data_IF_017781781267
#
_entry.id   IF_017781781267
#
_cell.length_a   1.000
_cell.length_b   1.000
_cell.length_c   1.000
_cell.angle_alpha   90.00
_cell.angle_beta   90.00
_cell.angle_gamma   90.00
#
_symmetry.space_group_name_H-M   'P 1'
#
loop_
_entity.id
_entity.type
_entity.pdbx_description
1 polymer ?
#
# COMPACT_ATOMS: atom_id res chain seq x y z
N UNK A 1 32.43 40.84 12.66
CA UNK A 1 31.76 40.62 11.59
C UNK A 1 31.04 39.67 11.32
N UNK A 2 29.93 38.86 11.92
CA UNK A 2 29.89 38.07 11.44
C UNK A 2 28.80 38.02 10.31
N UNK A 3 28.62 37.40 9.04
CA UNK A 3 28.27 37.39 7.76
C UNK A 3 26.99 36.45 8.22
N UNK A 4 25.87 36.79 8.69
CA UNK A 4 24.67 35.76 8.55
C UNK A 4 24.25 35.34 6.80
N UNK A 5 24.33 34.20 6.77
CA UNK A 5 23.84 33.69 5.82
C UNK A 5 22.91 33.47 5.15
N UNK A 6 21.72 34.42 4.87
CA UNK A 6 20.68 34.53 4.52
C UNK A 6 20.42 33.60 3.40
N UNK A 7 19.88 32.08 3.28
CA UNK A 7 19.65 31.45 2.52
C UNK A 7 18.85 31.41 1.41
N UNK A 8 18.39 31.91 0.67
CA UNK A 8 17.27 32.07 -0.41
C UNK A 8 16.05 30.92 0.13
N UNK A 9 14.90 31.50 0.44
CA UNK A 9 13.76 30.19 0.52
C UNK A 9 13.14 29.69 -0.84
N UNK A 10 13.63 31.05 -2.03
CA UNK A 10 13.23 30.89 -2.86
C UNK A 10 13.53 29.66 -3.91
N UNK A 11 13.11 28.78 -4.33
CA UNK A 11 13.78 27.77 -4.61
C UNK A 11 13.71 28.04 -6.26
N UNK A 12 14.85 28.28 -7.07
CA UNK A 12 15.20 27.99 -8.80
C UNK A 12 14.55 27.28 -9.09
N UNK A 13 13.41 27.10 -10.25
CA UNK A 13 12.77 26.18 -10.48
C UNK A 13 14.03 24.60 -11.44
N UNK A 14 14.61 24.34 -10.14
CA UNK A 14 15.64 22.94 -10.96
C UNK A 14 14.72 22.45 -11.54
N UNK A 15 15.20 22.15 -12.75
CA UNK A 15 14.56 21.12 -13.63
C UNK A 15 15.90 20.00 -13.46
N UNK A 16 15.51 18.86 -13.07
CA UNK A 16 16.03 17.32 -13.09
C UNK A 16 16.23 16.75 -14.31
N UNK A 17 16.63 16.65 -15.06
CA UNK A 17 16.49 15.52 -16.31
C UNK A 17 16.28 13.91 -15.82
N UNK A 18 15.80 13.41 -16.61
CA UNK A 18 15.73 12.00 -16.16
C UNK A 18 16.79 11.26 -15.96
N UNK A 19 17.22 10.28 -14.94
CA UNK A 19 18.03 9.36 -14.79
C UNK A 19 19.33 11.15 -14.35
N UNK A 20 19.61 11.93 -13.58
CA UNK A 20 20.20 12.58 -13.25
C UNK A 20 19.90 12.75 -11.86
N UNK A 21 20.71 13.17 -11.06
CA UNK A 21 20.50 14.25 -9.66
C UNK A 21 20.90 15.48 -9.75
N UNK A 22 20.06 16.33 -9.11
CA UNK A 22 20.92 17.53 -8.92
C UNK A 22 21.11 17.47 -7.26
N UNK A 23 22.64 17.77 -7.18
CA UNK A 23 23.06 17.47 -5.82
C UNK A 23 23.61 19.44 -5.53
N UNK A 24 23.50 19.56 -4.45
CA UNK A 24 23.69 21.31 -3.93
C UNK A 24 25.74 21.06 -3.43
N UNK A 25 26.00 21.99 -4.23
CA UNK A 25 27.66 22.37 -4.40
C UNK A 25 28.56 21.86 -3.77
N UNK A 26 28.07 21.89 -1.99
CA UNK A 26 28.48 21.64 -0.74
C UNK A 26 28.75 19.85 -0.98
N UNK A 27 27.97 19.13 -1.77
CA UNK A 27 28.53 18.13 -1.58
C UNK A 27 29.83 17.25 -2.45
N UNK A 28 30.62 18.66 -3.91
CA UNK A 28 31.07 17.90 -4.47
C UNK A 28 32.36 17.79 -3.59
N UNK A 29 32.98 16.73 -4.49
CA UNK A 29 34.28 15.82 -4.11
C UNK A 29 34.02 15.02 -2.79
N UNK A 30 32.80 14.71 -1.78
CA UNK A 30 32.17 13.69 -0.81
C UNK A 30 32.40 12.67 -1.39
N UNK A 31 32.26 11.72 -0.67
CA UNK A 31 32.32 10.31 -1.00
C UNK A 31 30.68 9.77 -1.69
N UNK A 32 29.68 10.34 -1.01
CA UNK A 32 28.22 9.99 -1.12
C UNK A 32 28.37 10.80 -2.74
N UNK A 33 28.60 12.01 -3.38
CA UNK A 33 28.76 12.30 -5.02
C UNK A 33 29.55 11.23 -5.69
N UNK A 34 30.77 11.11 -5.10
CA UNK A 34 32.39 10.40 -5.82
C UNK A 34 31.14 8.84 -6.21
N UNK A 35 30.76 8.04 -5.26
CA UNK A 35 30.15 7.09 -5.10
C UNK A 35 28.29 7.42 -6.47
N UNK A 36 27.94 8.50 -6.18
CA UNK A 36 26.75 8.84 -7.24
C UNK A 36 27.42 8.56 -8.84
N UNK A 37 28.45 9.48 -8.94
CA UNK A 37 29.01 9.90 -10.18
C UNK A 37 28.98 8.28 -10.93
N UNK A 38 29.71 7.17 -10.80
CA UNK A 38 30.04 6.29 -10.76
C UNK A 38 28.68 5.44 -11.94
N UNK A 39 27.39 5.89 -11.09
CA UNK A 39 26.28 5.41 -11.58
C UNK A 39 25.07 5.96 -12.31
N UNK A 40 25.01 7.20 -12.14
CA UNK A 40 23.98 8.44 -12.31
C UNK A 40 25.36 9.81 -12.22
N UNK A 41 24.22 10.55 -13.39
CA UNK A 41 24.66 11.81 -13.66
C UNK A 41 24.69 12.68 -13.07
N UNK A 42 25.05 13.55 -11.98
CA UNK A 42 24.85 14.27 -10.62
C UNK A 42 25.56 15.41 -11.16
N UNK A 43 24.76 16.61 -11.37
CA UNK A 43 24.93 17.90 -11.50
C UNK A 43 25.36 18.63 -10.28
N UNK A 44 26.09 19.38 -10.12
CA UNK A 44 25.86 20.53 -8.83
C UNK A 44 25.59 21.99 -9.17
N UNK A 45 25.08 22.47 -8.11
CA UNK A 45 24.34 23.73 -8.95
C UNK A 45 24.49 24.58 -6.78
N UNK A 46 24.79 25.68 -7.02
CA UNK A 46 25.15 26.54 -5.99
C UNK A 46 23.71 27.44 -6.06
N UNK A 47 22.90 26.93 -5.75
CA UNK A 47 21.52 27.41 -5.37
C UNK A 47 20.09 26.48 -5.32
N UNK A 48 20.37 25.49 -4.41
CA UNK A 48 19.41 24.36 -3.69
C UNK A 48 18.62 24.80 -2.64
N UNK A 49 19.26 26.05 -2.00
CA UNK A 49 18.65 26.46 -0.98
C UNK A 49 18.63 25.11 0.55
N UNK A 50 17.63 25.40 1.06
CA UNK A 50 17.30 23.98 1.85
C UNK A 50 18.04 22.68 1.60
N UNK A 51 17.81 22.23 0.40
CA UNK A 51 17.73 20.72 -0.11
C UNK A 51 19.21 20.41 0.01
N UNK A 52 19.48 18.79 -0.15
CA UNK A 52 20.72 18.69 -0.59
C UNK A 52 21.17 17.77 -1.87
N UNK A 53 19.57 17.43 -2.41
CA UNK A 53 19.91 16.72 -3.66
C UNK A 53 18.30 16.51 -4.24
N UNK A 54 18.43 16.85 -5.66
CA UNK A 54 16.81 16.72 -5.91
C UNK A 54 16.73 15.66 -7.32
N UNK A 55 16.08 14.30 -6.78
CA UNK A 55 15.72 13.77 -7.52
C UNK A 55 14.78 13.51 -9.23
N UNK A 56 13.92 14.86 -8.99
CA UNK A 56 13.07 14.83 -9.53
C UNK A 56 12.53 16.77 -9.58
N UNK A 57 11.45 17.07 -10.39
CA UNK A 57 11.08 18.62 -9.71
C UNK A 57 10.11 18.29 -8.97
N UNK A 58 9.69 17.11 -8.14
CA UNK A 58 8.83 16.65 -7.28
C UNK A 58 9.33 15.78 -5.78
N UNK A 59 10.73 15.21 -6.18
CA UNK A 59 11.02 14.89 -5.02
C UNK A 59 13.29 15.22 -4.53
N UNK A 60 12.99 15.61 -3.49
CA UNK A 60 14.27 16.10 -2.90
C UNK A 60 14.65 15.13 -2.09
N UNK A 61 15.71 15.19 -1.55
CA UNK A 61 16.19 14.70 0.00
C UNK A 61 17.33 15.59 0.43
N UNK A 62 16.65 15.21 2.05
CA UNK A 62 17.89 15.92 2.54
C UNK A 62 18.27 15.05 3.72
N UNK A 63 19.31 15.64 3.56
CA UNK A 63 20.90 14.67 4.43
C UNK A 63 21.52 15.28 5.95
N UNK A 64 21.00 14.30 6.83
CA UNK A 64 21.39 14.44 7.76
C UNK A 64 22.98 13.89 8.19
N UNK A 65 23.65 14.70 8.63
CA UNK A 65 24.78 13.98 8.86
C UNK A 65 25.01 13.30 11.21
N UNK A 66 25.77 12.49 11.27
CA UNK A 66 25.90 12.20 12.44
C UNK A 66 26.09 13.86 12.95
N UNK A 67 27.05 14.52 12.50
CA UNK A 67 27.64 16.21 13.12
C UNK A 67 26.56 16.55 13.60
N UNK A 68 25.59 16.91 12.22
CA UNK A 68 24.38 17.31 12.65
C UNK A 68 23.39 17.01 13.52
N UNK A 69 23.30 15.55 13.90
CA UNK A 69 22.59 14.93 14.48
C UNK A 69 23.20 15.43 16.68
N UNK A 70 24.26 15.28 16.24
CA UNK A 70 25.13 16.07 17.40
C UNK A 70 25.37 17.55 17.92
N UNK A 71 25.12 18.02 16.67
CA UNK A 71 25.43 19.48 17.18
C UNK A 71 24.20 20.27 17.63
N UNK A 72 22.72 19.80 17.44
CA UNK A 72 21.91 19.90 17.86
C UNK A 72 21.30 20.31 17.03
N UNK A 73 19.91 21.46 17.16
CA UNK A 73 18.58 21.49 16.73
C UNK A 73 18.37 22.25 15.45
N UNK A 74 19.95 22.44 14.78
CA UNK A 74 19.67 23.43 13.21
C UNK A 74 18.45 22.68 12.43
N UNK A 75 19.34 21.17 12.14
CA UNK A 75 18.39 20.85 11.29
C UNK A 75 17.10 20.47 11.38
N UNK A 76 16.41 20.26 12.48
CA UNK A 76 15.01 20.62 13.03
C UNK A 76 14.71 21.96 11.99
N UNK A 77 15.38 23.12 12.32
CA UNK A 77 14.92 24.47 11.64
C UNK A 77 14.69 23.86 10.26
N UNK A 78 15.76 23.43 9.48
CA UNK A 78 16.05 23.27 8.32
C UNK A 78 14.65 22.50 7.73
N UNK A 79 14.44 21.40 8.53
CA UNK A 79 12.69 20.37 7.86
C UNK A 79 11.69 21.55 8.43
N UNK A 80 11.69 22.01 8.91
CA UNK A 80 10.46 22.47 9.42
C UNK A 80 10.46 23.86 8.88
N UNK A 81 11.66 24.77 7.67
CA UNK A 81 11.42 25.60 6.84
C UNK A 81 11.00 24.78 5.67
N UNK A 82 11.56 23.85 5.49
CA UNK A 82 11.48 23.13 4.22
C UNK A 82 10.39 22.43 3.67
N UNK A 83 9.51 22.19 4.97
CA UNK A 83 8.11 21.79 4.73
C UNK A 83 7.28 22.91 4.79
N UNK A 84 7.72 23.78 5.31
CA UNK A 84 6.55 25.10 4.97
C UNK A 84 6.39 25.72 3.76
N UNK A 85 7.76 25.89 3.55
CA UNK A 85 8.34 26.75 1.83
C UNK A 85 8.05 25.82 0.91
N UNK A 86 7.60 24.69 0.73
CA UNK A 86 7.93 23.51 -0.24
C UNK A 86 7.08 22.95 -0.06
N UNK A 87 6.10 22.25 -1.24
CA UNK A 87 4.99 21.31 -1.62
C UNK A 87 5.82 19.97 -1.64
N UNK A 88 6.98 20.46 -2.00
CA UNK A 88 7.97 18.97 -2.90
C UNK A 88 7.55 17.84 -1.92
N UNK A 89 8.10 16.56 -2.26
CA UNK A 89 8.32 15.30 -1.48
C UNK A 89 9.50 14.96 -0.74
N UNK A 90 9.63 15.77 0.07
CA UNK A 90 11.18 15.73 1.03
C UNK A 90 11.37 14.10 2.01
N UNK A 91 11.90 13.54 1.40
CA UNK A 91 13.15 12.25 1.62
C UNK A 91 13.96 12.61 2.81
N UNK A 92 14.23 12.53 3.80
CA UNK A 92 15.21 12.79 4.99
C UNK A 92 15.42 11.85 5.01
N UNK A 93 17.27 11.85 4.70
CA UNK A 93 18.14 10.43 5.25
C UNK A 93 18.99 11.21 5.96
N UNK A 94 19.09 9.97 6.85
CA UNK A 94 19.57 10.24 8.34
C UNK A 94 21.26 9.19 8.62
N UNK A 95 22.10 9.68 8.75
CA UNK A 95 23.17 8.90 9.12
C UNK A 95 22.92 8.17 10.68
N UNK A 96 22.74 7.29 10.84
CA UNK A 96 22.50 6.61 12.20
C UNK A 96 23.22 5.51 12.38
N UNK A 97 24.71 5.96 13.44
CA UNK A 97 25.31 4.96 14.25
C UNK A 97 25.40 4.59 15.39
N UNK A 98 26.48 4.11 16.10
CA UNK A 98 26.28 4.10 17.78
C UNK A 98 26.21 5.00 18.32
N UNK A 99 26.62 6.04 17.90
CA UNK A 99 27.00 7.61 18.48
C UNK A 99 25.86 8.62 18.30
N UNK A 100 24.77 8.59 17.43
CA UNK A 100 23.41 9.06 16.85
C UNK A 100 22.44 8.42 17.05
N UNK A 101 22.60 6.92 17.54
CA UNK A 101 21.45 6.14 17.80
C UNK A 101 20.36 6.64 18.69
N UNK A 102 21.09 7.56 19.99
CA UNK A 102 20.67 8.10 20.63
C UNK A 102 19.58 9.15 20.03
N UNK A 103 19.89 9.84 19.62
CA UNK A 103 18.81 10.71 18.59
C UNK A 103 17.66 10.34 18.17
N UNK A 104 18.09 9.09 17.34
CA UNK A 104 17.31 9.09 16.09
C UNK A 104 15.93 8.71 16.45
N UNK A 105 15.79 8.21 17.40
CA UNK A 105 14.00 8.51 18.14
C UNK A 105 13.47 9.56 18.39
N UNK A 106 14.00 10.80 18.41
CA UNK A 106 12.97 12.41 18.35
C UNK A 106 13.37 12.69 17.17
N UNK A 107 14.16 12.45 16.19
CA UNK A 107 14.34 12.58 14.67
C UNK A 107 13.17 11.88 14.36
N UNK A 108 13.07 10.71 14.66
CA UNK A 108 11.99 9.73 13.69
C UNK A 108 10.20 10.80 13.92
N UNK A 109 10.41 10.66 15.58
CA UNK A 109 9.35 11.38 16.00
C UNK A 109 8.55 12.96 15.17
N UNK A 110 9.74 13.57 14.98
CA UNK A 110 9.84 14.93 14.45
C UNK A 110 9.37 14.53 13.05
N UNK A 111 10.30 13.77 12.08
CA UNK A 111 10.19 13.50 10.41
C UNK A 111 8.92 13.15 10.49
N UNK A 112 8.86 11.83 10.63
CA UNK A 112 7.77 11.13 10.35
C UNK A 112 5.88 11.54 10.57
N UNK A 113 6.22 11.82 12.49
CA UNK A 113 4.64 11.80 13.30
C UNK A 113 4.55 13.43 12.74
N UNK A 114 5.49 14.29 12.85
CA UNK A 114 4.87 15.60 13.17
C UNK A 114 4.86 16.29 11.83
N UNK A 115 5.46 15.95 11.01
CA UNK A 115 5.96 16.45 9.73
C UNK A 115 5.48 15.75 8.33
N UNK A 116 5.29 14.73 8.76
CA UNK A 116 4.82 13.76 7.68
C UNK A 116 5.74 13.19 6.72
N UNK A 117 6.85 13.32 6.41
CA UNK A 117 7.83 13.33 5.95
C UNK A 117 8.21 11.70 5.72
N UNK A 118 8.89 11.24 4.79
CA UNK A 118 9.74 10.41 4.57
C UNK A 118 11.37 10.47 5.35
N UNK A 119 11.59 9.40 6.47
CA UNK A 119 12.63 9.21 7.26
C UNK A 119 13.63 7.72 6.75
N UNK A 120 14.73 7.51 6.14
CA UNK A 120 15.34 6.69 6.04
C UNK A 120 16.48 6.52 6.40
N UNK A 121 17.00 5.66 7.52
CA UNK A 121 18.28 5.60 8.36
C UNK A 121 18.92 5.21 7.42
N UNK A 122 20.60 5.31 7.24
CA UNK A 122 21.99 4.75 6.67
C UNK A 122 23.25 4.18 8.12
N UNK A 123 23.85 3.66 7.75
CA UNK A 123 25.08 3.60 8.50
C UNK A 123 26.36 4.64 8.13
N UNK A 124 25.88 4.74 6.82
CA UNK A 124 27.32 5.76 6.08
C UNK A 124 26.71 6.65 5.20
N UNK A 125 27.93 7.26 4.49
CA UNK A 125 27.65 7.79 3.17
C UNK A 125 27.79 6.59 2.04
N UNK A 126 27.86 6.10 2.43
CA UNK A 126 28.31 4.68 0.97
C UNK A 126 27.12 4.10 0.86
N UNK A 127 26.49 3.39 1.80
CA UNK A 127 24.79 3.27 2.00
C UNK A 127 24.15 3.97 1.37
N UNK A 128 24.04 5.41 1.75
CA UNK A 128 23.41 6.77 1.58
C UNK A 128 23.22 6.67 0.05
N UNK A 129 24.65 6.58 -0.68
CA UNK A 129 24.82 6.75 -2.39
C UNK A 129 23.98 5.74 -2.85
N UNK A 130 23.60 4.54 -2.26
CA UNK A 130 23.42 3.31 -2.93
C UNK A 130 21.80 3.42 -3.15
N UNK A 131 21.36 3.87 -1.45
CA UNK A 131 20.16 4.30 -1.76
C UNK A 131 19.34 5.02 -2.16
N UNK A 132 19.87 6.29 -2.54
CA UNK A 132 19.87 7.39 -3.84
C UNK A 132 19.46 6.64 -5.20
N UNK A 133 21.08 6.04 -5.82
CA UNK A 133 21.04 5.34 -7.18
C UNK A 133 19.77 4.51 -7.00
N UNK A 134 19.12 3.59 -6.00
CA UNK A 134 17.87 2.46 -6.10
C UNK A 134 16.59 3.80 -6.11
N UNK A 135 16.41 4.81 -5.44
CA UNK A 135 15.58 6.13 -5.49
C UNK A 135 15.22 6.29 -7.08
N UNK A 136 16.57 6.68 -7.33
CA UNK A 136 16.57 7.72 -8.66
C UNK A 136 16.21 6.33 -9.96
N UNK A 137 16.64 4.78 -10.19
CA UNK A 137 16.03 3.72 -10.57
C UNK A 137 14.66 3.59 -10.39
N UNK A 138 14.08 3.74 -9.40
CA UNK A 138 12.46 3.17 -8.75
C UNK A 138 11.53 4.63 -9.53
N UNK A 139 12.55 6.02 -9.39
CA UNK A 139 11.45 7.08 -9.92
C UNK A 139 11.32 6.89 -11.79
N UNK A 140 12.87 6.45 -12.25
CA UNK A 140 12.63 6.25 -13.40
C UNK A 140 11.73 5.02 -14.03
N UNK A 141 11.53 4.16 -13.50
CA UNK A 141 10.57 3.16 -13.95
C UNK A 141 9.06 3.84 -14.38
N UNK A 142 8.08 2.75 -14.91
CA UNK A 142 6.83 3.38 -15.15
C UNK A 142 6.07 3.00 -13.84
N UNK A 143 4.93 3.77 -13.41
CA UNK A 143 4.46 3.54 -12.71
C UNK A 143 3.30 2.34 -11.88
N UNK A 144 3.47 1.79 -13.26
CA UNK A 144 2.76 -0.09 -13.01
C UNK A 144 3.69 -1.06 -12.69
N UNK A 145 4.90 -0.18 -12.68
CA UNK A 145 6.33 -1.50 -12.29
C UNK A 145 6.20 -1.90 -10.81
N UNK A 146 5.82 -0.78 -9.75
CA UNK A 146 5.47 -1.14 -8.60
C UNK A 146 3.93 -2.19 -7.67
N UNK A 147 4.31 -2.93 -7.45
CA UNK A 147 3.17 -3.81 -7.27
C UNK A 147 2.17 -3.51 -6.27
N UNK A 148 2.68 -2.34 -5.29
CA UNK A 148 1.72 -1.97 -4.55
C UNK A 148 0.79 -0.85 -4.85
N UNK A 149 1.09 -0.20 -6.51
CA UNK A 149 0.63 0.65 -6.94
C UNK A 149 -0.08 0.22 -7.97
N UNK A 150 0.54 -1.15 -8.60
CA UNK A 150 -0.50 -1.58 -9.39
C UNK A 150 -2.27 -1.23 -9.70
N UNK A 151 -3.10 -0.69 -9.71
CA UNK A 151 -4.15 -0.48 -10.18
C UNK A 151 -4.83 -2.06 -10.62
N UNK A 152 -5.40 -2.75 -9.44
CA UNK A 152 -5.95 -3.71 -9.85
C UNK A 152 -7.17 -3.96 -10.74
N UNK A 153 -6.65 -3.86 -12.07
CA UNK A 153 -8.18 -4.06 -13.00
C UNK A 153 -8.88 -4.98 -12.44
N UNK A 154 -10.20 -4.14 -12.05
CA UNK A 154 -11.47 -5.06 -11.75
C UNK A 154 -11.91 -6.64 -12.04
N UNK A 155 -11.07 -7.32 -12.84
CA UNK A 155 -11.35 -8.09 -13.58
C UNK A 155 -12.12 -9.42 -12.67
N UNK A 156 -12.61 -9.59 -11.65
CA UNK A 156 -13.42 -10.38 -10.74
C UNK A 156 -14.38 -9.88 -9.94
N UNK A 157 -14.99 -9.28 -10.61
CA UNK A 157 -15.83 -8.60 -9.54
C UNK A 157 -16.91 -10.20 -8.96
N UNK A 158 -17.56 -10.61 -10.52
CA UNK A 158 -18.35 -11.89 -10.36
C UNK A 158 -18.02 -12.89 -9.26
N UNK A 159 -16.69 -13.66 -9.33
CA UNK A 159 -16.39 -14.19 -8.10
C UNK A 159 -16.53 -14.31 -6.75
N UNK A 160 -15.71 -13.01 -6.41
CA UNK A 160 -15.74 -12.02 -5.15
C UNK A 160 -17.88 -11.87 -5.02
N UNK A 161 -18.38 -11.71 -5.47
CA UNK A 161 -20.11 -10.90 -5.34
C UNK A 161 -20.51 -12.66 -5.26
N UNK A 162 -20.55 -13.66 -5.98
CA UNK A 162 -20.45 -14.94 -5.65
C UNK A 162 -20.46 -15.43 -3.98
N UNK A 163 -19.17 -15.12 -3.33
CA UNK A 163 -18.40 -15.73 -2.05
C UNK A 163 -19.42 -14.65 -1.49
N UNK A 164 -19.52 -13.14 -1.46
CA UNK A 164 -20.61 -12.60 -0.70
C UNK A 164 -21.74 -12.86 -0.86
N UNK A 165 -22.58 -13.67 -1.28
CA UNK A 165 -23.67 -13.99 -1.12
C UNK A 165 -23.92 -15.53 -0.99
N UNK A 166 -22.95 -15.75 -0.96
CA UNK A 166 -22.30 -17.45 -0.16
C UNK A 166 -22.33 -17.56 1.37
N UNK A 167 -21.95 -16.18 1.77
CA UNK A 167 -21.48 -15.93 3.28
C UNK A 167 -22.82 -15.62 4.06
N UNK A 168 -24.50 -15.33 2.91
CA UNK A 168 -25.83 -15.41 3.93
C UNK A 168 -25.92 -17.02 4.58
N UNK A 169 -26.61 -17.19 5.46
CA UNK A 169 -26.63 -18.01 6.35
C UNK A 169 -27.89 -19.24 5.45
N UNK A 170 -27.55 -20.34 5.08
CA UNK A 170 -28.53 -21.36 4.25
C UNK A 170 -28.40 -20.91 3.00
N UNK A 171 -27.53 -19.82 2.01
CA UNK A 171 -27.33 -19.87 1.06
C UNK A 171 -26.10 -20.56 0.36
N UNK A 172 -25.94 -21.68 -0.10
CA UNK A 172 -25.21 -22.54 -0.70
C UNK A 172 -24.92 -21.84 -2.10
N UNK A 173 -23.31 -22.45 -2.76
CA UNK A 173 -23.17 -22.39 -4.04
C UNK A 173 -24.91 -22.06 -4.94
N UNK A 174 -25.72 -23.32 -5.05
CA UNK A 174 -26.62 -23.34 -5.93
C UNK A 174 -27.64 -22.54 -6.07
N UNK A 175 -27.82 -22.07 -4.78
CA UNK A 175 -28.85 -20.69 -4.46
C UNK A 175 -28.25 -19.57 -4.32
N UNK A 176 -27.19 -19.38 -4.15
CA UNK A 176 -26.05 -17.88 -4.75
C UNK A 176 -26.16 -17.53 -5.98
N UNK A 177 -26.14 -19.00 -6.82
CA UNK A 177 -25.89 -18.53 -8.38
C UNK A 177 -27.18 -18.06 -8.66
N UNK A 178 -28.41 -18.74 -8.58
CA UNK A 178 -29.80 -18.21 -8.57
C UNK A 178 -29.88 -17.01 -8.02
N UNK A 179 -29.74 -16.57 -6.99
CA UNK A 179 -30.27 -15.12 -6.40
C UNK A 179 -29.14 -14.39 -7.51
N UNK A 180 -27.86 -14.44 -7.63
CA UNK A 180 -27.41 -13.69 -8.54
C UNK A 180 -27.85 -13.34 -9.72
N UNK A 181 -27.69 -14.91 -10.89
CA UNK A 181 -28.75 -14.50 -11.90
C UNK A 181 -30.12 -13.51 -12.05
N UNK A 182 -30.73 -13.66 -10.91
CA UNK A 182 -32.01 -13.20 -10.71
C UNK A 182 -31.97 -11.48 -10.61
N UNK A 183 -31.39 -11.24 -9.02
CA UNK A 183 -31.21 -10.22 -8.77
C UNK A 183 -30.29 -9.03 -9.22
N UNK A 184 -29.14 -9.69 -10.11
CA UNK A 184 -28.23 -9.36 -10.65
C UNK A 184 -27.06 -8.00 -10.03
N UNK A 185 -26.96 -7.82 -8.02
CA UNK A 185 -26.54 -7.45 -7.75
C UNK A 185 -27.03 -7.53 -6.38
N UNK A 186 -25.68 -7.80 -5.39
CA UNK A 186 -26.40 -7.48 -3.98
C UNK A 186 -27.17 -6.70 -3.50
N UNK A 187 -27.07 -5.23 -3.60
CA UNK A 187 -27.85 -4.36 -3.56
C UNK A 187 -29.79 -4.51 -3.92
N UNK A 188 -30.03 -5.30 -4.97
CA UNK A 188 -31.39 -5.57 -4.88
C UNK A 188 -31.74 -7.05 -4.52
N UNK A 189 -30.70 -7.78 -4.16
CA UNK A 189 -30.94 -9.04 -3.28
C UNK A 189 -31.20 -8.30 -1.85
N UNK A 190 -31.12 -7.61 -1.27
CA UNK A 190 -31.13 -7.01 -0.04
C UNK A 190 -32.27 -6.00 0.00
N UNK A 191 -33.08 -5.77 -0.84
CA UNK A 191 -34.30 -4.91 -1.37
C UNK A 191 -35.42 -5.67 -1.52
N UNK A 192 -34.96 -7.15 -2.22
CA UNK A 192 -35.93 -7.98 -2.82
C UNK A 192 -37.24 -8.03 -1.22
N UNK A 193 -38.82 -8.24 -1.74
CA UNK A 193 -39.42 -8.50 -0.87
C UNK A 193 -38.98 -10.02 -0.33
N UNK A 194 -40.21 -10.32 0.05
CA UNK A 194 -39.61 -11.86 1.21
C UNK A 194 -40.63 -12.64 -0.20
N UNK A 195 -41.62 -12.36 -0.57
CA UNK A 195 -42.17 -13.62 -1.47
C UNK A 195 -41.18 -13.74 -2.39
N UNK A 196 -40.76 -12.62 -3.05
CA UNK A 196 -39.71 -12.77 -3.97
C UNK A 196 -38.41 -13.70 -3.96
N UNK A 197 -38.09 -13.42 -2.85
CA UNK A 197 -36.59 -14.35 -1.68
C UNK A 197 -37.32 -15.88 -2.06
N UNK A 198 -38.50 -16.33 -0.99
CA UNK A 198 -39.46 -17.56 -1.11
C UNK A 198 -39.48 -18.44 -1.72
N UNK A 199 -39.65 -17.20 -2.97
CA UNK A 199 -40.25 -18.22 -4.21
C UNK A 199 -38.92 -18.86 -4.49
N UNK A 200 -37.77 -18.53 -4.81
CA UNK A 200 -36.55 -19.09 -5.09
C UNK A 200 -36.36 -20.38 -3.98
N UNK A 201 -35.74 -19.89 -2.80
CA UNK A 201 -35.59 -20.80 -1.77
C UNK A 201 -36.58 -22.09 -1.21
N UNK A 202 -37.40 -21.99 -2.31
CA UNK A 202 -38.58 -22.72 -1.36
C UNK A 202 -39.40 -23.64 -2.82
N UNK A 203 -38.49 -24.19 -3.87
CA UNK A 203 -38.98 -25.03 -4.58
C UNK A 203 -38.10 -26.65 -3.63
N UNK A 204 -39.42 -27.37 -3.33
CA UNK A 204 -39.24 -28.67 -3.03
C UNK A 204 -38.86 -29.45 -4.29
N UNK A 205 -37.83 -30.65 -4.20
CA UNK A 205 -37.98 -31.38 -5.12
C UNK A 205 -39.25 -32.11 -5.50
N UNK A 206 -39.64 -31.83 -6.25
CA UNK A 206 -41.15 -32.51 -6.74
C UNK A 206 -40.57 -33.98 -7.37
N UNK A 207 -41.16 -35.05 -6.22
CA UNK A 207 -41.05 -36.28 -6.64
C UNK A 207 -41.58 -36.58 -8.14
N UNK A 208 -40.38 -37.03 -8.65
CA UNK A 208 -41.05 -38.30 -9.66
C UNK A 208 -40.47 -39.79 -9.53
N UNK A 209 -41.40 -40.39 -9.26
CA UNK A 209 -41.60 -41.81 -8.94
C UNK A 209 -41.21 -42.19 -10.39
N UNK A 210 -40.67 -43.51 -10.14
CA UNK A 210 -40.39 -44.63 -11.05
C UNK A 210 -39.84 -44.40 -12.18
N UNK A 211 -38.81 -45.11 -12.32
CA UNK A 211 -38.45 -46.27 -12.65
C UNK A 211 -36.88 -47.35 -12.40
N UNK A 212 -36.67 -48.48 -12.20
CA UNK A 212 -35.48 -49.28 -12.15
C UNK A 212 -35.72 -50.46 -12.54
N UNK A 213 -35.13 -51.24 -12.68
CA UNK A 213 -33.38 -51.20 -13.00
C UNK A 213 -32.71 -51.94 -14.56
N UNK A 214 -31.67 -51.37 -14.63
CA UNK A 214 -30.48 -52.90 -15.41
C UNK A 214 -29.06 -51.79 -15.20
N UNK A 215 -28.13 -53.09 -14.58
CA UNK A 215 -27.10 -53.46 -14.59
C UNK A 215 -25.82 -52.44 -15.47
N UNK A 216 -24.81 -51.95 -14.56
CA UNK A 216 -23.36 -51.94 -15.02
C UNK A 216 -22.38 -51.99 -14.36
N UNK A 217 -21.75 -53.32 -13.99
CA UNK A 217 -19.94 -53.81 -13.67
C UNK A 217 -19.26 -53.25 -13.74
N UNK A 218 -18.81 -52.20 -12.97
CA UNK A 218 -16.79 -52.41 -12.80
C UNK A 218 -16.34 -50.97 -12.53
N UNK A 219 -15.55 -51.44 -11.26
CA UNK A 219 -14.64 -51.15 -10.33
C UNK A 219 -13.83 -50.12 -11.26
N UNK A 220 -12.82 -49.75 -10.28
CA UNK A 220 -11.42 -48.75 -10.24
C UNK A 220 -11.97 -47.43 -10.03
N UNK A 221 -10.91 -46.52 -8.93
CA UNK A 221 -10.02 -46.76 -8.28
C UNK A 221 -9.21 -45.72 -7.67
N UNK A 222 -9.01 -45.16 -6.23
CA UNK A 222 -8.86 -43.46 -5.41
C UNK A 222 -6.87 -44.12 -5.89
N UNK A 223 -6.60 -42.77 -6.05
CA UNK A 223 -6.09 -42.38 -4.56
C UNK A 223 -6.13 -40.50 -4.69
N UNK A 224 -5.86 -39.47 -3.56
CA UNK A 224 -5.50 -39.67 -1.99
C UNK A 224 -5.37 -38.27 -1.30
N UNK A 225 -5.56 -37.96 -0.44
CA UNK A 225 -5.11 -37.22 0.63
C UNK A 225 -5.51 -35.38 0.15
N UNK A 226 -6.05 -35.14 1.19
CA UNK A 226 -5.88 -34.24 2.44
C UNK A 226 -5.40 -33.13 2.28
N UNK A 227 -5.39 -31.66 2.56
CA UNK A 227 -5.04 -30.76 3.77
C UNK A 227 -5.95 -30.14 4.49
N UNK A 228 -6.09 -29.94 5.59
CA UNK A 228 -6.76 -29.65 6.49
C UNK A 228 -6.98 -27.68 6.44
N UNK A 229 -8.04 -27.13 6.93
CA UNK A 229 -7.96 -25.39 7.14
C UNK A 229 -8.48 -25.41 8.71
N UNK A 230 -7.61 -24.24 9.63
CA UNK A 230 -7.53 -24.45 10.64
C UNK A 230 -9.06 -23.35 10.50
N UNK A 231 -9.70 -23.53 12.02
CA UNK A 231 -10.96 -22.64 12.43
C UNK A 231 -10.44 -21.25 12.81
N UNK A 232 -10.43 -19.64 12.38
CA UNK A 232 -10.02 -19.03 13.20
C UNK A 232 -11.76 -18.30 13.14
N UNK A 233 -12.50 -18.72 13.96
CA UNK A 233 -13.74 -17.76 14.13
C UNK A 233 -13.05 -16.52 15.06
N UNK A 234 -13.60 -14.95 14.58
CA UNK A 234 -14.70 -14.21 15.45
C UNK A 234 -14.90 -13.00 14.66
N UNK A 235 -15.79 -12.00 15.37
CA UNK A 235 -17.16 -11.31 14.17
C UNK A 235 -16.98 -10.39 14.45
N UNK A 236 -17.22 -9.38 13.12
CA UNK A 236 -17.38 -7.68 13.07
C UNK A 236 -18.15 -7.60 11.41
N UNK A 237 -19.53 -7.32 11.65
CA UNK A 237 -19.91 -6.59 10.88
C UNK A 237 -21.65 -6.75 11.36
N UNK A 238 -22.61 -5.50 12.23
CA UNK A 238 -23.89 -5.79 12.20
C UNK A 238 -24.78 -5.32 11.42
N UNK A 239 -24.51 -5.98 10.23
CA UNK A 239 -25.89 -5.62 9.33
C UNK A 239 -26.55 -6.74 8.58
N UNK A 240 -28.07 -6.34 8.62
CA UNK A 240 -28.94 -7.69 8.26
C UNK A 240 -29.88 -8.18 9.22
N UNK A 241 -30.43 -7.61 10.03
CA UNK A 241 -31.42 -8.18 10.87
C UNK A 241 -32.63 -8.75 10.41
N UNK A 242 -33.25 -8.01 9.34
CA UNK A 242 -34.27 -8.68 8.65
C UNK A 242 -34.24 -10.47 7.88
N UNK A 243 -32.94 -10.31 7.58
CA UNK A 243 -32.49 -11.68 6.46
C UNK A 243 -32.47 -12.50 7.68
N UNK A 244 -31.25 -12.34 8.18
CA UNK A 244 -31.04 -13.27 9.62
C UNK A 244 -31.99 -14.00 10.52
N UNK A 245 -33.58 -12.96 10.64
CA UNK A 245 -34.67 -13.48 11.60
C UNK A 245 -35.64 -14.23 10.63
N UNK A 246 -35.61 -14.07 9.31
CA UNK A 246 -36.37 -15.08 8.44
C UNK A 246 -36.18 -16.21 8.19
N UNK A 247 -34.85 -16.29 8.01
CA UNK A 247 -34.10 -17.70 7.79
C UNK A 247 -34.33 -18.72 8.99
N UNK A 248 -34.24 -18.04 10.39
CA UNK A 248 -34.18 -18.92 11.54
C UNK A 248 -35.81 -19.24 11.82
N UNK A 249 -36.86 -18.57 11.58
CA UNK A 249 -37.85 -18.97 11.56
C UNK A 249 -38.63 -20.10 11.32
N UNK A 250 -38.15 -19.88 9.91
CA UNK A 250 -38.91 -21.00 9.36
C UNK A 250 -38.59 -22.05 9.63
N UNK A 251 -36.98 -22.59 10.11
CA UNK A 251 -36.40 -23.69 10.47
C UNK A 251 -37.22 -24.60 11.95
N UNK A 252 -37.61 -23.63 13.08
CA UNK A 252 -38.14 -23.99 14.00
C UNK A 252 -39.52 -24.88 13.73
N UNK A 253 -40.52 -24.17 12.79
CA UNK A 253 -41.68 -25.01 12.30
C UNK A 253 -41.88 -26.23 11.42
N UNK A 254 -40.76 -27.00 11.67
CA UNK A 254 -40.37 -28.66 11.08
C UNK A 254 -40.65 -29.23 11.77
#
# INVERSE_FOLDING_TARGET
>A
MTTKANFPAAGASVVVPYGHVVGNEKWRGSEIAQRLQGKIKLIFEDGLGLVDFHLSNKICILYISEADLVAGDDFKRRLVRFRNANSLGGIVIVERTQISDQYFIAVQKLVVLELGMVLLPVANQAEASQLIIQLVREQSKDHNSNPFLRKQCSQLLEPSVFRTVQQIPGVGKTKALLLLQQFGSIHRLCNASVEELEGQILKKPKECLTHSPSASSNKVQSPGNIYSCPNDFLPLFPLCKPVAQIITQTMASS
#
